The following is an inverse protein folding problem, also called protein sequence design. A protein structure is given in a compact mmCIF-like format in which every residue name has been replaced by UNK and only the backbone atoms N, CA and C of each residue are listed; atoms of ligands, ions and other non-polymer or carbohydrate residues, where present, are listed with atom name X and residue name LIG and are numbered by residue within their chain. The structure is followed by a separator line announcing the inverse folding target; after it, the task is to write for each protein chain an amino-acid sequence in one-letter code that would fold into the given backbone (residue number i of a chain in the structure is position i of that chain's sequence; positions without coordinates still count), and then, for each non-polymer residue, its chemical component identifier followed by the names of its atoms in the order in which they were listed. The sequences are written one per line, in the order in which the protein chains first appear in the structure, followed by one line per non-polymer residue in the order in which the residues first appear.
data_IF_296057115535
#
_entry.id   IF_296057115535
#
_cell.length_a   1.000
_cell.length_b   1.000
_cell.length_c   1.000
_cell.angle_alpha   90.00
_cell.angle_beta   90.00
_cell.angle_gamma   90.00
#
_symmetry.space_group_name_H-M   'P 1'
#
loop_
_entity.id
_entity.type
_entity.pdbx_description
1 polymer ?
#
# COMPACT_ATOMS: atom_id res chain seq x y z
N UNK A 1 3.93 7.34 -15.08
CA UNK A 1 2.86 7.10 -14.07
C UNK A 1 3.10 5.50 -14.52
N UNK A 2 3.13 4.70 -13.88
CA UNK A 2 2.86 2.75 -13.77
C UNK A 2 1.50 2.27 -13.38
N UNK A 3 0.34 1.87 -13.43
CA UNK A 3 -0.62 1.88 -12.61
C UNK A 3 -1.10 0.12 -12.99
N UNK A 4 -1.75 -0.38 -12.36
CA UNK A 4 -1.92 -1.42 -12.21
C UNK A 4 -3.19 -2.01 -13.14
N UNK A 5 -4.27 -1.06 -13.05
CA UNK A 5 -5.33 -1.03 -13.76
C UNK A 5 -5.50 0.95 -14.15
N UNK A 6 -6.00 0.83 -15.41
CA UNK A 6 -6.09 2.01 -15.92
C UNK A 6 -7.72 2.16 -16.18
N UNK A 7 -8.40 3.63 -15.42
CA UNK A 7 -9.54 4.19 -16.20
C UNK A 7 -8.86 5.46 -17.09
N UNK A 8 -9.84 5.57 -18.19
CA UNK A 8 -9.46 7.01 -18.66
C UNK A 8 -8.46 6.22 -19.83
N UNK A 9 -8.21 7.71 -20.42
CA UNK A 9 -7.14 7.70 -21.72
C UNK A 9 -6.09 8.94 -21.27
N UNK A 10 -5.37 8.44 -20.22
CA UNK A 10 -4.10 10.00 -20.03
C UNK A 10 -2.72 9.33 -20.74
N UNK A 11 -2.08 9.58 -21.86
CA UNK A 11 -1.07 8.80 -21.94
C UNK A 11 0.10 8.80 -21.25
N UNK A 12 0.21 9.53 -20.39
CA UNK A 12 1.28 10.17 -19.19
C UNK A 12 1.26 8.52 -18.01
N UNK A 13 0.02 7.65 -18.47
CA UNK A 13 0.09 6.76 -17.57
C UNK A 13 0.15 5.53 -18.78
N UNK A 14 0.97 4.63 -18.29
CA UNK A 14 1.19 3.25 -18.63
C UNK A 14 0.36 2.16 -18.01
N UNK A 15 -0.21 1.74 -18.13
CA UNK A 15 -1.02 0.43 -18.02
C UNK A 15 -0.49 -0.86 -17.82
N UNK A 16 -0.34 -1.71 -16.63
CA UNK A 16 0.11 -2.80 -16.78
C UNK A 16 -0.86 -3.94 -16.80
N UNK A 17 -1.91 -3.49 -16.92
CA UNK A 17 -3.07 -4.63 -17.72
C UNK A 17 -3.55 -4.46 -19.41
N UNK A 18 -2.54 -4.11 -19.65
CA UNK A 18 -2.94 -3.60 -21.42
C UNK A 18 -3.05 -4.94 -22.20
N UNK A 19 -3.65 -4.88 -23.12
CA UNK A 19 -4.25 -6.55 -23.59
C UNK A 19 -5.34 -7.30 -22.43
N UNK A 20 -5.63 -8.70 -23.50
CA UNK A 20 -7.25 -9.38 -22.57
C UNK A 20 -6.51 -9.91 -21.74
N UNK A 21 -5.54 -10.70 -21.64
CA UNK A 21 -4.94 -11.81 -20.86
C UNK A 21 -4.31 -10.63 -19.84
N UNK A 22 -3.90 -10.07 -19.47
CA UNK A 22 -3.22 -8.78 -18.62
C UNK A 22 -4.38 -8.21 -17.58
N UNK A 23 -5.31 -7.65 -18.16
CA UNK A 23 -6.16 -7.41 -17.97
C UNK A 23 -7.34 -8.59 -17.11
N UNK A 24 -7.71 -9.61 -17.52
CA UNK A 24 -7.97 -10.66 -17.21
C UNK A 24 -7.20 -11.28 -16.01
N UNK A 25 -6.26 -10.98 -15.50
CA UNK A 25 -5.02 -11.94 -14.73
C UNK A 25 -5.40 -10.71 -13.52
N UNK A 26 -5.26 -9.27 -13.74
CA UNK A 26 -5.67 -8.33 -13.41
C UNK A 26 -7.07 -8.06 -12.24
N UNK A 27 -8.09 -8.25 -13.11
CA UNK A 27 -9.40 -7.88 -12.55
C UNK A 27 -9.34 -9.89 -11.39
N UNK A 28 -9.03 -10.84 -11.56
CA UNK A 28 -8.50 -12.21 -11.17
C UNK A 28 -8.34 -11.78 -9.86
N UNK A 29 -6.50 -11.19 -9.65
CA UNK A 29 -6.06 -11.22 -8.61
C UNK A 29 -6.94 -9.88 -7.47
N UNK A 30 -7.37 -9.39 -8.52
CA UNK A 30 -8.07 -8.05 -7.71
C UNK A 30 -9.43 -8.59 -7.18
N UNK A 31 -10.45 -9.41 -7.70
CA UNK A 31 -11.35 -10.19 -7.25
C UNK A 31 -11.14 -11.32 -6.09
N UNK A 32 -9.93 -12.37 -6.50
CA UNK A 32 -10.31 -12.79 -5.47
C UNK A 32 -9.44 -12.41 -4.18
N UNK A 33 -8.30 -11.51 -4.55
CA UNK A 33 -8.32 -10.68 -3.01
C UNK A 33 -8.97 -10.09 -2.05
N UNK A 34 -10.12 -8.94 -2.86
CA UNK A 34 -11.39 -8.78 -2.25
C UNK A 34 -12.56 -10.10 -1.95
N UNK A 35 -12.68 -11.13 -2.33
CA UNK A 35 -13.74 -12.19 -1.83
C UNK A 35 -12.58 -13.00 -0.71
N UNK A 36 -11.53 -13.32 -1.16
CA UNK A 36 -10.90 -14.04 0.22
C UNK A 36 -10.90 -13.40 1.30
N UNK A 37 -10.90 -11.50 1.17
CA UNK A 37 -10.68 -10.92 2.47
C UNK A 37 -12.11 -11.11 3.15
N UNK A 38 -13.38 -11.30 2.15
CA UNK A 38 -14.61 -11.27 2.84
C UNK A 38 -14.63 -12.26 3.80
N UNK A 39 -13.91 -13.45 3.15
CA UNK A 39 -13.99 -15.04 4.02
C UNK A 39 -13.83 -14.78 5.45
N UNK A 40 -12.31 -13.76 5.55
CA UNK A 40 -11.58 -13.86 6.97
C UNK A 40 -11.31 -11.91 7.61
N UNK A 41 -12.03 -11.65 7.43
CA UNK A 41 -12.16 -10.32 7.70
C UNK A 41 -14.02 -9.65 8.38
N UNK A 42 -13.74 -9.33 9.48
CA UNK A 42 -15.14 -9.13 9.92
C UNK A 42 -15.93 -8.49 8.94
N UNK A 43 -17.32 -8.22 8.76
CA UNK A 43 -17.57 -6.84 8.18
C UNK A 43 -17.86 -5.58 8.82
N UNK A 44 -16.67 -4.73 8.54
CA UNK A 44 -16.31 -3.51 9.01
C UNK A 44 -15.93 -2.78 7.84
N UNK A 45 -16.19 -1.15 8.13
CA UNK A 45 -15.96 -0.13 6.65
C UNK A 45 -14.59 -0.15 6.42
N UNK A 46 -13.32 -0.70 7.11
CA UNK A 46 -12.18 -0.34 6.94
C UNK A 46 -11.79 -1.57 5.76
N UNK A 47 -10.65 -1.53 5.19
CA UNK A 47 -10.37 -2.21 4.09
C UNK A 47 -8.85 -3.14 4.86
N UNK A 48 -9.14 -3.96 4.57
CA UNK A 48 -8.07 -5.14 4.84
C UNK A 48 -7.30 -5.91 3.81
N UNK A 49 -6.48 -5.87 3.46
CA UNK A 49 -5.44 -6.28 2.31
C UNK A 49 -4.58 -7.48 2.74
N UNK A 50 -4.99 -8.58 2.20
CA UNK A 50 -4.14 -9.96 2.18
C UNK A 50 -2.93 -10.03 1.44
N UNK A 51 -2.97 -9.46 0.24
CA UNK A 51 -1.33 -9.48 -0.63
C UNK A 51 -0.90 -10.25 -0.59
N UNK A 52 -1.84 -11.36 -1.06
CA UNK A 52 -1.49 -12.70 -1.16
C UNK A 52 -1.23 -12.50 -3.14
N UNK A 53 -1.76 -12.16 -3.81
CA UNK A 53 -1.50 -11.75 -5.23
C UNK A 53 -0.83 -10.70 -5.28
N UNK A 54 -0.55 -10.64 -6.66
CA UNK A 54 0.32 -9.76 -7.26
C UNK A 54 1.17 -10.16 -9.13
N UNK A 55 1.93 -8.72 -9.08
CA UNK A 55 2.42 -9.25 -10.35
C UNK A 55 3.78 -8.70 -10.10
N UNK A 56 4.93 -9.38 -10.98
CA UNK A 56 6.47 -8.97 -11.19
C UNK A 56 6.22 -8.12 -11.75
N UNK A 57 7.54 -6.99 -11.47
CA UNK A 57 7.64 -5.80 -12.24
C UNK A 57 8.88 -5.72 -12.90
N UNK A 58 10.01 -6.31 -12.13
CA UNK A 58 11.39 -6.57 -13.22
C UNK A 58 11.21 -6.95 -14.45
N UNK A 59 10.66 -7.10 -15.44
CA UNK A 59 10.53 -6.80 -17.03
C UNK A 59 9.63 -5.73 -17.10
N UNK A 60 9.16 -5.52 -16.60
CA UNK A 60 8.77 -3.29 -16.95
C UNK A 60 9.62 -2.49 -17.89
N UNK A 61 9.61 -2.20 -18.34
CA UNK A 61 10.32 -1.41 -19.07
C UNK A 61 10.88 0.27 -18.41
N UNK A 62 9.57 0.52 -18.20
CA UNK A 62 9.72 2.21 -17.37
C UNK A 62 10.19 1.80 -16.20
N UNK A 63 10.38 0.78 -15.40
CA UNK A 63 10.88 0.83 -14.11
C UNK A 63 12.06 0.59 -14.37
N UNK A 64 12.58 -0.56 -15.30
CA UNK A 64 14.06 -0.76 -15.71
C UNK A 64 14.89 0.96 -16.51
N UNK A 65 14.08 2.17 -17.13
CA UNK A 65 14.49 2.93 -17.60
C UNK A 65 14.44 4.17 -16.53
N UNK A 66 13.66 4.20 -15.38
CA UNK A 66 13.89 4.97 -14.31
C UNK A 66 14.52 5.39 -13.38
N UNK A 67 15.34 6.75 -13.10
CA UNK A 67 15.93 6.24 -12.18
C UNK A 67 15.71 6.15 -10.82
N UNK A 68 14.40 6.60 -10.62
CA UNK A 68 14.41 6.26 -8.99
C UNK A 68 12.90 5.35 -9.37
N UNK A 69 12.75 4.83 -8.57
CA UNK A 69 11.06 4.08 -8.32
C UNK A 69 10.07 4.88 -7.13
N UNK A 70 9.13 5.64 -7.42
CA UNK A 70 8.34 5.80 -6.35
C UNK A 70 7.12 5.41 -6.31
N UNK A 71 7.14 4.66 -5.22
CA UNK A 71 5.59 3.43 -4.54
C UNK A 71 4.57 4.42 -3.67
N UNK A 72 3.16 4.38 -4.47
CA UNK A 72 2.61 4.93 -3.81
C UNK A 72 1.70 3.56 -3.05
N UNK A 73 0.46 3.20 -3.39
CA UNK A 73 -0.62 2.26 -3.20
C UNK A 73 -0.27 1.42 -3.58
N UNK A 74 0.61 0.15 -3.48
CA UNK A 74 0.29 -0.84 -3.80
C UNK A 74 -0.62 -2.33 -3.81
N UNK A 75 -1.92 -2.28 -3.53
CA UNK A 75 -2.50 -2.91 -2.76
C UNK A 75 -3.43 -3.76 -3.64
N UNK A 76 -4.91 -4.67 -3.29
CA UNK A 76 -5.18 -4.86 -3.83
C UNK A 76 -5.06 -5.79 -4.99
N UNK A 77 -4.25 -6.89 -4.84
CA UNK A 77 -3.54 -7.60 -5.80
C UNK A 77 -2.28 -7.43 -6.58
N UNK A 78 -1.95 -6.17 -6.46
CA UNK A 78 -1.02 -5.17 -7.20
C UNK A 78 0.51 -5.97 -7.14
N UNK A 79 0.81 -6.03 -5.78
CA UNK A 79 2.07 -6.22 -5.33
C UNK A 79 1.89 -6.74 -4.17
N UNK A 80 2.44 -8.25 -4.35
CA UNK A 80 2.36 -9.08 -3.14
C UNK A 80 3.96 -8.68 -2.08
N UNK A 81 4.14 -8.88 -0.78
CA UNK A 81 5.57 -8.58 -1.00
C UNK A 81 6.57 -9.14 -1.11
N UNK A 82 6.51 -10.25 -1.52
CA UNK A 82 7.52 -11.34 -2.47
C UNK A 82 7.44 -9.88 -3.96
N UNK A 83 6.81 -9.62 -4.68
CA UNK A 83 7.19 -8.83 -6.24
C UNK A 83 7.03 -7.75 -5.27
N UNK A 84 7.39 -6.74 -4.33
CA UNK A 84 8.18 -5.93 -3.73
C UNK A 84 9.52 -6.25 -3.57
N UNK A 85 9.49 -7.47 -3.18
CA UNK A 85 11.13 -7.37 -2.68
C UNK A 85 12.37 -7.98 -4.13
N UNK A 86 11.07 -8.26 -5.26
CA UNK A 86 11.67 -8.44 -6.46
C UNK A 86 11.96 -7.07 -7.19
N UNK A 87 11.78 -5.88 -6.50
CA UNK A 87 11.93 -4.73 -7.11
C UNK A 87 13.91 -3.81 -6.74
N UNK A 88 14.39 -4.56 -5.61
CA UNK A 88 15.47 -4.63 -5.59
C UNK A 88 16.56 -4.83 -6.71
N UNK A 89 15.86 -6.05 -7.33
CA UNK A 89 16.77 -6.59 -8.77
C UNK A 89 16.41 -5.71 -9.57
N UNK A 90 16.18 -4.72 -9.69
CA UNK A 90 16.54 -3.56 -10.77
C UNK A 90 17.33 -2.36 -10.22
N UNK A 91 18.03 -2.58 -9.22
CA UNK A 91 19.09 -1.96 -8.39
C UNK A 91 18.78 0.10 -8.66
N UNK A 92 17.66 -0.09 -7.95
CA UNK A 92 16.64 1.54 -8.30
C UNK A 92 16.40 2.07 -7.03
N UNK A 93 17.28 3.61 -6.61
CA UNK A 93 16.60 3.88 -5.48
C UNK A 93 15.03 4.15 -5.71
N UNK A 94 14.25 3.48 -4.40
CA UNK A 94 13.17 3.57 -4.26
C UNK A 94 12.51 4.24 -2.78
N UNK A 95 11.68 4.92 -3.27
CA UNK A 95 10.77 6.13 -2.41
C UNK A 95 9.42 5.29 -2.03
N UNK A 96 8.87 5.20 -0.95
CA UNK A 96 7.79 5.29 -0.64
C UNK A 96 6.82 5.61 0.20
N UNK A 97 5.99 6.17 -0.71
CA UNK A 97 4.77 6.96 0.43
C UNK A 97 3.49 6.68 1.03
N UNK A 98 3.69 6.38 2.12
CA UNK A 98 2.42 5.45 2.69
C UNK A 98 0.91 6.64 2.93
N UNK A 99 0.05 6.24 2.00
CA UNK A 99 -0.98 6.79 2.31
C UNK A 99 -1.96 6.61 3.42
N UNK A 100 -1.78 4.68 3.64
CA UNK A 100 -2.39 4.32 5.33
C UNK A 100 -1.40 3.78 6.01
N UNK A 101 -1.77 2.78 6.56
CA UNK A 101 -1.38 1.96 7.63
C UNK A 101 -0.81 0.54 7.19
N UNK A 102 -1.34 0.45 6.08
CA UNK A 102 -0.87 -1.10 5.55
C UNK A 102 0.35 -1.86 5.55
N UNK A 103 1.41 -0.74 4.77
CA UNK A 103 2.50 -1.12 4.92
C UNK A 103 3.01 -1.39 6.11
N UNK A 104 3.06 -0.89 7.31
CA UNK A 104 3.73 -1.24 8.29
C UNK A 104 3.37 -2.04 9.18
N UNK A 105 1.58 -2.75 8.86
CA UNK A 105 0.91 -3.64 9.30
C UNK A 105 0.56 -5.05 8.77
N UNK A 106 0.01 -5.81 9.44
CA UNK A 106 -0.50 -7.14 9.17
C UNK A 106 -1.78 -6.81 8.30
N UNK A 107 -1.94 -5.94 7.67
CA UNK A 107 -2.79 -5.95 6.52
C UNK A 107 -4.15 -4.82 6.57
N UNK A 108 -3.87 -4.50 7.84
CA UNK A 108 -5.03 -3.04 7.73
C UNK A 108 -4.66 -1.53 7.59
N UNK A 109 -5.58 -1.33 6.86
CA UNK A 109 -5.63 0.14 6.42
C UNK A 109 -5.82 1.18 7.17
N UNK A 110 -6.55 0.80 8.21
CA UNK A 110 -6.98 1.96 9.04
C UNK A 110 -6.71 0.89 10.59
N UNK A 111 -5.86 1.51 11.16
CA UNK A 111 -5.54 0.46 12.92
C UNK A 111 -6.32 1.01 14.20
N UNK A 112 -7.09 2.11 13.88
CA UNK A 112 -7.54 2.35 15.27
C UNK A 112 -7.05 2.44 16.50
N UNK A 113 -7.44 1.82 17.04
CA UNK A 113 -7.09 1.74 18.76
C UNK A 113 -5.98 0.55 18.72
N UNK A 114 -6.01 -0.48 17.61
CA UNK A 114 -5.14 -1.50 17.75
C UNK A 114 -3.52 -1.19 17.80
N UNK A 115 -2.80 -1.87 18.44
CA UNK A 115 -1.63 -1.81 18.92
C UNK A 115 -0.84 -2.71 18.89
N UNK A 116 -1.28 -3.75 18.47
CA UNK A 116 -0.39 -4.99 18.03
C UNK A 116 0.40 -4.71 16.76
N UNK A 117 0.54 -3.70 16.11
CA UNK A 117 1.79 -3.29 14.89
C UNK A 117 3.11 -2.82 15.81
N UNK A 118 2.98 -2.66 17.21
CA UNK A 118 3.98 -2.04 17.76
C UNK A 118 4.77 -3.30 17.83
N UNK A 119 4.61 -4.58 18.17
CA UNK A 119 4.99 -6.03 18.00
C UNK A 119 4.73 -6.77 16.56
N UNK A 120 4.21 -8.08 16.36
CA UNK A 120 4.32 -8.77 15.22
C UNK A 120 2.79 -9.02 14.72
N UNK A 121 2.06 -8.17 14.99
CA UNK A 121 0.63 -8.29 14.62
C UNK A 121 -0.14 -9.33 15.46
N UNK A 122 -1.00 -10.37 15.12
CA UNK A 122 -1.73 -11.28 15.33
C UNK A 122 -2.83 -10.61 16.65
N UNK A 123 -3.71 -11.49 16.96
CA UNK A 123 -4.70 -11.26 17.78
C UNK A 123 -5.66 -9.89 17.37
N UNK A 124 -5.85 -10.22 15.50
CA UNK A 124 -6.26 -8.61 14.99
C UNK A 124 -7.65 -8.57 14.89
N UNK A 125 -8.30 -7.81 15.73
CA UNK A 125 -10.05 -7.51 15.62
C UNK A 125 -10.80 -7.57 14.63
N UNK A 126 -10.24 -7.20 13.67
CA UNK A 126 -10.93 -7.34 12.30
C UNK A 126 -10.81 -8.37 11.46
N UNK A 127 -10.21 -9.73 12.40
CA UNK A 127 -10.43 -10.77 11.76
C UNK A 127 -11.48 -11.63 11.97
N UNK A 128 -12.42 -12.42 11.28
CA UNK A 128 -12.87 -13.16 11.88
C UNK A 128 -12.33 -14.70 12.98
N UNK A 129 -11.51 -14.98 12.99
CA UNK A 129 -10.46 -16.15 13.13
C UNK A 129 -9.29 -15.18 13.76
N UNK A 130 -9.49 -14.90 14.51
CA UNK A 130 -7.86 -14.37 15.46
C UNK A 130 -7.58 -14.85 16.25
N UNK A 131 -6.33 -14.88 16.44
CA UNK A 131 -5.56 -15.61 17.43
C UNK A 131 -4.12 -15.19 16.78
N UNK A 132 -3.14 -15.70 17.60
CA UNK A 132 -1.42 -15.08 18.05
C UNK A 132 -0.85 -15.28 16.52
N UNK A 133 -1.12 -16.74 15.98
CA UNK A 133 -0.59 -16.97 14.67
C UNK A 133 -1.81 -16.42 13.52
N UNK A 134 -2.86 -15.87 13.50
CA UNK A 134 -3.70 -15.17 12.55
C UNK A 134 -2.94 -14.80 11.09
N UNK A 135 -3.73 -14.67 10.45
CA UNK A 135 -3.47 -13.93 8.80
C UNK A 135 -2.57 -13.01 9.00
N UNK A 136 -2.88 -11.49 10.00
CA UNK A 136 -2.39 -10.44 10.44
C UNK A 136 -0.73 -10.91 10.59
N UNK A 137 -0.71 -11.69 11.57
CA UNK A 137 0.70 -11.89 12.06
C UNK A 137 1.60 -12.53 10.59
N UNK A 138 1.01 -13.79 10.17
CA UNK A 138 1.28 -14.25 8.43
C UNK A 138 1.75 -13.27 7.75
N UNK A 139 1.21 -12.35 7.92
CA UNK A 139 1.49 -11.20 6.81
C UNK A 139 2.59 -10.34 7.14
N UNK A 140 2.26 -9.59 8.80
CA UNK A 140 3.40 -9.14 9.42
C UNK A 140 5.01 -10.33 8.82
N UNK A 141 5.20 -11.37 9.22
CA UNK A 141 6.33 -12.38 8.51
C UNK A 141 6.90 -12.13 6.81
N UNK A 142 5.42 -12.32 6.15
CA UNK A 142 5.60 -11.82 4.90
C UNK A 142 6.16 -10.38 4.68
N UNK A 143 5.99 -9.70 5.22
CA UNK A 143 6.49 -8.77 5.00
C UNK A 143 7.65 -8.37 5.29
N UNK A 144 7.62 -8.87 6.60
CA UNK A 144 9.68 -8.77 7.34
C UNK A 144 10.48 -9.26 6.79
N UNK A 145 9.85 -10.18 5.69
CA UNK A 145 10.97 -11.13 4.81
C UNK A 145 11.04 -9.94 3.90
N UNK A 146 9.93 -9.93 3.21
CA UNK A 146 10.74 -8.48 2.01
C UNK A 146 11.05 -7.39 2.29
N UNK A 147 10.48 -6.83 3.32
CA UNK A 147 11.08 -5.77 3.60
C UNK A 147 13.11 -5.62 4.02
N UNK A 148 13.35 -7.19 4.84
CA UNK A 148 14.95 -7.58 4.85
C UNK A 148 15.48 -7.53 3.81
N UNK A 149 14.92 -7.76 2.51
CA UNK A 149 15.31 -7.79 1.20
C UNK A 149 15.57 -6.58 0.53
N UNK A 150 14.65 -5.67 0.76
CA UNK A 150 13.84 -4.45 -0.42
C UNK A 150 15.15 -2.92 0.45
N UNK A 151 15.95 -2.08 -0.19
CA UNK A 151 16.40 -0.79 0.82
C UNK A 151 15.32 -0.08 -0.01
N UNK A 152 14.88 0.98 0.90
CA UNK A 152 13.37 2.19 0.83
C UNK A 152 13.56 2.94 1.25
N UNK A 153 13.38 4.31 0.85
CA UNK A 153 13.00 5.67 1.83
C UNK A 153 11.91 5.63 2.39
N UNK A 154 11.15 5.87 3.10
CA UNK A 154 9.83 6.65 3.35
C UNK A 154 9.68 7.91 3.42
N UNK A 155 8.74 7.88 2.98
CA UNK A 155 7.73 9.21 3.01
C UNK A 155 6.04 9.07 3.07
N UNK A 156 6.46 10.30 4.48
CA UNK A 156 4.89 10.05 5.19
C UNK A 156 4.34 11.09 4.89
N UNK A 157 2.89 11.67 5.23
CA UNK A 157 2.12 12.46 4.06
C UNK A 157 2.03 13.67 5.72
N UNK A 158 2.20 13.07 7.13
CA UNK A 158 1.87 13.93 8.15
C UNK A 158 2.83 13.50 9.24
N UNK A 159 3.32 14.30 10.44
CA UNK A 159 3.81 13.61 11.53
C UNK A 159 3.15 12.41 12.13
N UNK A 160 1.87 12.79 12.14
CA UNK A 160 1.45 11.46 12.60
C UNK A 160 1.32 9.95 11.98
N UNK A 161 1.29 9.89 10.73
CA UNK A 161 1.32 9.32 10.02
C UNK A 161 3.16 8.37 10.91
N UNK A 162 4.45 9.64 10.30
CA UNK A 162 5.87 9.27 10.49
C UNK A 162 5.95 8.37 12.01
N UNK A 163 5.18 9.20 12.96
CA UNK A 163 5.35 8.48 14.02
C UNK A 163 4.75 6.83 14.33
N UNK A 164 3.75 6.80 13.55
CA UNK A 164 3.44 5.45 13.34
C UNK A 164 4.16 4.54 12.96
N UNK A 165 4.77 4.55 11.74
CA UNK A 165 6.24 4.05 11.41
C UNK A 165 6.93 3.91 12.21
N UNK A 166 7.49 4.96 12.86
CA UNK A 166 8.64 4.88 14.58
C UNK A 166 7.78 3.66 15.06
N UNK A 167 7.02 4.14 15.36
CA UNK A 167 6.57 3.08 16.39
C UNK A 167 6.33 1.82 16.00
N UNK A 168 6.37 1.28 14.45
CA UNK A 168 6.13 -0.04 13.98
C UNK A 168 7.52 -0.91 14.40
N UNK A 169 6.78 -2.39 14.75
CA UNK A 169 7.79 -3.25 15.20
C UNK A 169 8.69 -3.63 13.67
N UNK A 170 7.96 -3.16 12.48
CA UNK A 170 8.22 -3.75 11.51
C UNK A 170 9.26 -3.19 10.64
N UNK A 171 9.06 -1.18 10.69
CA UNK A 171 9.92 -0.79 10.23
C UNK A 171 10.28 0.34 11.13
N UNK A 172 9.97 0.76 12.43
CA UNK A 172 10.31 1.44 13.16
C UNK A 172 11.92 2.20 13.22
N UNK A 173 12.89 1.46 12.44
CA UNK A 173 14.37 1.67 12.69
C UNK A 173 14.69 2.30 11.42
N UNK A 174 13.71 2.36 9.92
CA UNK A 174 13.86 2.92 8.60
C UNK A 174 13.64 4.49 8.93
N UNK A 175 14.33 5.30 8.27
CA UNK A 175 14.60 6.47 7.55
C UNK A 175 13.01 6.95 6.86
N UNK A 176 12.61 8.18 7.89
CA UNK A 176 11.17 8.74 7.41
C UNK A 176 10.96 10.00 7.19
N UNK A 177 10.92 10.67 6.00
CA UNK A 177 10.80 11.92 5.92
C UNK A 177 9.42 12.26 5.94
N UNK A 178 8.85 13.49 6.53
CA UNK A 178 7.96 13.96 5.85
C UNK A 178 7.54 14.93 5.14
N UNK A 179 6.66 14.48 4.13
CA UNK A 179 6.24 15.25 3.23
C UNK A 179 5.00 15.42 2.68
N UNK A 180 4.38 16.56 3.11
CA UNK A 180 3.02 16.47 3.38
C UNK A 180 2.46 16.64 1.83
N UNK A 181 0.78 16.33 1.69
CA UNK A 181 0.39 16.03 0.19
C UNK A 181 0.03 17.07 -0.66
N UNK A 182 0.26 17.70 -1.58
CA UNK A 182 0.68 18.48 -2.03
C UNK A 182 -1.61 18.91 -2.40
N UNK A 183 -1.28 20.45 -2.72
CA UNK A 183 -2.92 20.41 -2.74
C UNK A 183 -3.15 22.35 -3.64
N UNK A 184 -3.73 22.36 -4.70
CA UNK A 184 -3.71 23.18 -5.75
C UNK A 184 -4.52 24.49 -4.66
N UNK A 185 -3.56 25.06 -4.14
CA UNK A 185 -4.40 26.28 -3.31
C UNK A 185 -4.74 27.20 -4.20
N UNK A 186 -4.91 27.58 -5.28
CA UNK A 186 -5.78 28.38 -5.81
C UNK A 186 -7.07 28.05 -6.35
N UNK A 187 -7.35 26.42 -5.88
CA UNK A 187 -8.82 26.08 -6.23
C UNK A 187 -9.52 25.76 -5.22
N UNK A 188 -8.48 25.04 -3.95
CA UNK A 188 -9.25 24.69 -2.50
C UNK A 188 -8.32 26.04 -1.80
N UNK A 189 -9.12 27.07 -1.31
CA UNK A 189 -9.09 28.18 -0.61
C UNK A 189 -10.06 28.53 0.05
N UNK A 190 -9.90 29.06 1.38
CA UNK A 190 -10.90 29.53 2.37
C UNK A 190 -12.18 30.54 1.78
N UNK A 191 -13.51 29.58 1.98
CA UNK A 191 -14.46 30.98 1.48
C UNK A 191 -15.52 31.22 2.68
N UNK A 192 -15.86 31.81 2.27
CA UNK A 192 -17.14 32.33 3.48
C UNK A 192 -18.18 31.56 3.23
N UNK A 193 -18.39 30.55 4.49
CA UNK A 193 -19.25 29.87 4.85
C UNK A 193 -20.69 30.00 4.15
N UNK A 194 -21.03 31.56 4.07
CA UNK A 194 -22.40 31.85 3.66
C UNK A 194 -22.25 31.35 1.84
N UNK A 195 -20.76 32.19 1.44
CA UNK A 195 -20.84 31.85 -0.12
C UNK A 195 -20.76 30.07 -0.66
N UNK A 196 -20.13 29.09 0.59
CA UNK A 196 -19.42 27.86 -0.27
C UNK A 196 -20.53 26.64 -0.28
N UNK A 197 -21.69 27.12 0.92
CA UNK A 197 -23.16 26.60 1.10
C UNK A 197 -24.05 26.87 -0.38
N UNK A 198 -23.85 28.10 -1.09
CA UNK A 198 -24.45 27.62 -2.41
C UNK A 198 -24.01 27.11 -3.68
N UNK A 199 -22.72 26.64 -3.71
CA UNK A 199 -22.21 25.95 -4.04
C UNK A 199 -22.18 24.08 -3.87
#
# INVERSE_FOLDING_TARGET
VVVYYKFGENPKITNLSAGIFAKFKAVFNIMAERYLAKLFVKAVKTPFSLQWFGKSLINNKELKEADIIHLHWVNHGFLSPKFLAELDLLDKPIVWTFHDSNAFTGGCHVRYSCENFHRQCGNCPLLKFDGKNDISHKNWLSKQKAYSELNFHIVAPSNWMANSVKESSLLGLRDTTVIPNTIEIDVFKPYVKAEAKKI
#
